data_IF_354685446899
#
_entry.id   IF_354685446899
#
_cell.length_a   1.000
_cell.length_b   1.000
_cell.length_c   1.000
_cell.angle_alpha   90.00
_cell.angle_beta   90.00
_cell.angle_gamma   90.00
#
_symmetry.space_group_name_H-M   'P 1'
#
loop_
_entity.id
_entity.type
_entity.pdbx_description
1 polymer ?
#
# COMPACT_ATOMS: atom_id res chain seq x y z
N UNK A 1 -29.18 4.22 5.20
CA UNK A 1 -27.18 4.37 5.07
C UNK A 1 -26.81 3.72 4.14
N UNK A 2 -26.34 3.47 2.87
CA UNK A 2 -25.61 2.60 1.79
C UNK A 2 -24.01 2.59 2.57
N UNK A 3 -24.52 0.81 2.89
CA UNK A 3 -23.36 -0.26 4.31
C UNK A 3 -22.18 -0.43 2.59
N UNK A 4 -21.18 -1.31 3.25
CA UNK A 4 -20.49 -1.33 2.26
C UNK A 4 -20.71 -2.78 1.66
N UNK A 5 -21.72 -3.27 1.30
CA UNK A 5 -22.83 -3.92 0.52
C UNK A 5 -22.92 -3.75 -1.14
N UNK A 6 -23.35 -2.20 -0.47
CA UNK A 6 -23.24 -1.43 -2.19
C UNK A 6 -22.41 -1.30 -2.59
N UNK A 7 -21.19 -1.42 -2.31
CA UNK A 7 -19.87 -0.74 -3.14
C UNK A 7 -19.85 -1.32 -4.54
N UNK A 8 -19.40 -0.51 -5.44
CA UNK A 8 -19.02 -0.98 -6.88
C UNK A 8 -17.80 -1.05 -7.51
N UNK A 9 -16.93 -1.47 -7.41
CA UNK A 9 -15.67 -1.29 -8.36
C UNK A 9 -15.55 -1.37 -9.73
N UNK A 10 -15.27 0.02 -9.91
CA UNK A 10 -14.98 0.00 -11.83
C UNK A 10 -13.86 0.38 -12.03
N UNK A 11 -13.16 0.02 -13.37
CA UNK A 11 -11.43 0.76 -13.67
C UNK A 11 -11.96 2.54 -14.12
N UNK A 12 -10.86 3.15 -13.63
CA UNK A 12 -10.47 4.88 -13.26
C UNK A 12 -9.07 4.82 -14.59
N UNK A 13 -9.60 5.83 -15.24
CA UNK A 13 -8.52 6.47 -16.02
C UNK A 13 -7.16 6.97 -14.74
N UNK A 14 -5.96 6.32 -15.79
CA UNK A 14 -4.99 6.17 -14.66
C UNK A 14 -4.63 7.81 -13.86
N UNK A 15 -4.86 8.60 -14.64
CA UNK A 15 -4.23 10.14 -14.62
C UNK A 15 -5.21 10.25 -13.39
N UNK A 16 -7.07 9.93 -13.08
CA UNK A 16 -7.53 9.90 -12.46
C UNK A 16 -7.34 9.33 -10.73
N UNK A 17 -6.83 8.14 -10.67
CA UNK A 17 -6.42 7.09 -10.22
C UNK A 17 -4.98 7.59 -9.11
N UNK A 18 -4.12 7.73 -10.22
CA UNK A 18 -2.54 8.50 -9.48
C UNK A 18 -2.98 9.45 -8.48
N UNK A 19 -4.07 10.97 -9.05
CA UNK A 19 -4.27 11.76 -8.66
C UNK A 19 -5.07 11.69 -7.22
N UNK A 20 -5.86 10.58 -7.01
CA UNK A 20 -6.79 10.12 -5.87
C UNK A 20 -5.25 9.41 -4.88
N UNK A 21 -4.62 8.73 -5.29
CA UNK A 21 -3.67 7.93 -4.73
C UNK A 21 -2.64 8.74 -4.14
N UNK A 22 -1.83 9.98 -4.93
CA UNK A 22 -1.21 10.85 -4.19
C UNK A 22 -2.13 11.80 -2.96
N UNK A 23 -2.73 12.01 -2.95
CA UNK A 23 -3.51 12.46 -2.32
C UNK A 23 -3.98 12.00 -0.77
N UNK A 24 -4.53 10.69 -1.20
CA UNK A 24 -4.89 9.94 0.27
C UNK A 24 -4.48 8.89 1.04
N UNK A 25 -3.36 8.66 0.16
CA UNK A 25 -2.50 7.45 0.57
C UNK A 25 -1.39 7.85 1.11
N UNK A 26 -1.21 7.26 2.69
CA UNK A 26 -0.19 8.17 3.43
C UNK A 26 0.99 8.73 2.54
N UNK A 27 1.64 7.38 2.20
CA UNK A 27 2.93 7.69 1.46
C UNK A 27 2.56 9.43 0.06
N UNK A 28 1.89 9.87 0.31
CA UNK A 28 1.66 10.95 -1.17
C UNK A 28 2.38 10.24 -2.43
N UNK A 29 2.23 9.42 -3.06
CA UNK A 29 3.08 8.79 -3.80
C UNK A 29 2.19 7.50 -4.58
N UNK A 30 1.98 7.68 -5.74
CA UNK A 30 1.39 6.60 -7.26
C UNK A 30 2.92 6.50 -7.50
N UNK A 31 2.72 4.76 -7.19
CA UNK A 31 3.78 3.82 -8.38
C UNK A 31 3.63 4.21 -9.73
N UNK A 32 5.06 3.71 -10.14
CA UNK A 32 5.08 4.20 -11.24
C UNK A 32 4.52 2.69 -12.64
N UNK A 33 5.00 1.88 -11.59
CA UNK A 33 4.99 0.34 -12.61
C UNK A 33 3.34 0.03 -12.23
N UNK A 34 2.72 0.62 -12.10
CA UNK A 34 0.94 0.44 -11.58
C UNK A 34 0.31 0.78 -12.99
N UNK A 35 -0.47 0.16 -13.56
CA UNK A 35 -1.06 0.39 -14.53
C UNK A 35 -2.31 0.35 -14.81
N UNK A 36 -3.11 -0.56 -13.66
CA UNK A 36 -4.42 -0.77 -13.66
C UNK A 36 -4.71 -0.11 -12.39
N UNK A 37 -5.34 0.78 -12.30
CA UNK A 37 -6.58 1.26 -11.64
C UNK A 37 -7.91 1.48 -10.98
N UNK A 38 -8.69 0.83 -9.85
CA UNK A 38 -9.90 0.43 -9.65
C UNK A 38 -10.60 1.39 -9.21
N UNK A 39 -11.04 2.46 -8.89
CA UNK A 39 -11.83 3.31 -7.94
C UNK A 39 -13.20 2.58 -7.11
N UNK A 40 -13.39 2.73 -5.96
CA UNK A 40 -14.57 1.68 -5.33
C UNK A 40 -15.51 3.10 -5.05
N UNK A 41 -16.41 2.70 -5.29
CA UNK A 41 -18.04 3.72 -5.49
C UNK A 41 -18.61 3.18 -4.77
N UNK A 42 -19.65 4.49 -3.66
CA UNK A 42 -20.61 4.10 -3.01
C UNK A 42 -21.57 5.53 -3.09
N UNK A 43 -22.80 4.77 -3.57
CA UNK A 43 -23.87 5.67 -4.63
C UNK A 43 -23.14 6.87 -5.31
N UNK A 44 -22.53 6.12 -6.44
CA UNK A 44 -21.84 7.00 -7.68
C UNK A 44 -20.31 7.58 -7.16
N UNK A 45 -20.13 8.28 -5.57
CA UNK A 45 -19.30 8.76 -5.55
C UNK A 45 -17.92 7.84 -5.37
N UNK A 46 -16.58 8.69 -5.92
CA UNK A 46 -15.65 7.38 -5.56
C UNK A 46 -14.97 7.86 -4.07
N UNK A 47 -14.95 6.80 -3.50
CA UNK A 47 -14.79 6.76 -1.74
C UNK A 47 -13.18 5.89 -1.49
N UNK A 48 -12.65 5.67 -2.73
CA UNK A 48 -11.48 4.62 -2.42
C UNK A 48 -11.06 4.56 -4.09
N UNK A 49 -9.62 4.11 -3.86
CA UNK A 49 -9.06 3.53 -5.19
C UNK A 49 -7.78 2.33 -4.97
N UNK A 50 -7.48 1.44 -5.64
CA UNK A 50 -6.84 0.59 -5.43
C UNK A 50 -5.87 0.78 -6.79
N UNK A 51 -4.44 0.66 -6.51
CA UNK A 51 -3.58 0.33 -8.00
C UNK A 51 -3.14 -0.99 -8.04
N UNK A 52 -3.01 -1.66 -9.04
CA UNK A 52 -2.27 -2.76 -9.44
C UNK A 52 -1.56 -2.57 -10.99
N UNK A 53 -0.58 -3.70 -9.98
CA UNK A 53 0.85 -4.11 -11.29
C UNK A 53 1.44 -5.41 -11.14
N UNK A 54 2.41 -5.07 -12.24
CA UNK A 54 3.64 -5.92 -11.94
C UNK A 54 4.41 -6.36 -10.50
N UNK A 55 4.73 -6.79 -9.75
CA UNK A 55 6.04 -6.90 -8.70
C UNK A 55 6.79 -5.73 -8.59
N UNK A 56 6.48 -5.37 -7.80
CA UNK A 56 7.70 -3.62 -7.92
C UNK A 56 9.62 -4.62 -7.69
N UNK A 57 9.17 -5.85 -6.87
CA UNK A 57 10.80 -6.57 -6.74
C UNK A 57 9.77 -8.35 -7.60
N UNK A 58 10.41 -8.55 -8.91
CA UNK A 58 10.35 -9.27 -9.43
C UNK A 58 11.00 -10.49 -9.24
N UNK A 59 12.16 -10.48 -8.79
CA UNK A 59 13.26 -11.02 -8.09
C UNK A 59 12.62 -11.90 -6.94
N UNK A 60 11.65 -11.17 -5.83
CA UNK A 60 11.67 -11.55 -4.46
C UNK A 60 10.11 -12.50 -4.86
N UNK A 61 9.12 -11.63 -6.17
CA UNK A 61 8.18 -12.65 -6.62
C UNK A 61 8.50 -13.93 -7.16
N UNK A 62 9.27 -14.12 -8.14
CA UNK A 62 9.81 -15.18 -8.47
C UNK A 62 9.95 -16.47 -7.65
N UNK A 63 10.39 -16.09 -6.06
CA UNK A 63 10.88 -16.70 -5.19
C UNK A 63 9.39 -16.96 -4.14
N UNK A 64 8.38 -16.89 -4.74
CA UNK A 64 7.10 -16.58 -3.09
C UNK A 64 6.67 -18.14 -4.06
N UNK A 65 6.39 -18.39 -5.73
CA UNK A 65 5.62 -19.60 -5.66
C UNK A 65 6.21 -20.69 -6.55
N UNK A 66 6.59 -21.69 -6.35
CA UNK A 66 7.36 -22.41 -6.85
C UNK A 66 6.81 -22.75 -8.47
N UNK A 67 7.45 -22.73 -9.51
CA UNK A 67 7.07 -23.12 -10.76
C UNK A 67 6.59 -21.99 -11.33
N UNK A 68 6.44 -20.39 -10.84
CA UNK A 68 5.82 -19.66 -11.47
C UNK A 68 7.04 -18.08 -11.56
N UNK A 69 5.91 -17.75 -12.67
CA UNK A 69 6.73 -16.67 -13.40
C UNK A 69 6.22 -15.42 -12.52
N UNK A 70 6.91 -14.07 -12.69
CA UNK A 70 6.69 -12.95 -11.88
C UNK A 70 5.40 -12.51 -13.00
N UNK A 71 5.31 -13.23 -14.15
CA UNK A 71 3.88 -12.88 -14.57
C UNK A 71 2.69 -13.26 -14.39
N UNK A 72 2.70 -14.33 -13.59
CA UNK A 72 1.86 -14.95 -12.98
C UNK A 72 1.59 -14.12 -11.39
N UNK A 73 2.10 -13.06 -11.49
CA UNK A 73 1.63 -12.86 -9.73
C UNK A 73 1.46 -11.16 -10.05
N UNK A 74 0.19 -10.86 -9.74
CA UNK A 74 -0.22 -9.04 -9.53
C UNK A 74 0.35 -8.34 -8.31
N UNK A 75 0.57 -7.62 -8.11
CA UNK A 75 0.29 -6.71 -7.09
C UNK A 75 -0.87 -5.73 -6.67
N UNK A 76 -1.00 -5.47 -5.54
CA UNK A 76 -2.01 -4.42 -5.42
C UNK A 76 -0.78 -3.16 -4.47
N UNK A 77 -0.25 -2.39 -5.39
CA UNK A 77 0.63 -1.58 -5.03
C UNK A 77 0.20 -0.50 -3.98
N UNK A 78 -1.06 -0.07 -4.31
CA UNK A 78 -1.41 1.28 -3.68
C UNK A 78 -2.87 0.95 -3.34
N UNK A 79 -3.27 1.24 -1.68
CA UNK A 79 -4.97 1.51 -1.60
C UNK A 79 -5.12 2.32 -0.88
N UNK A 80 -5.95 3.05 -1.17
CA UNK A 80 -6.84 4.29 -0.53
C UNK A 80 -8.11 4.64 -0.60
N UNK A 81 -8.21 5.15 1.14
CA UNK A 81 -9.97 5.63 1.14
C UNK A 81 -10.20 6.76 1.70
N UNK A 82 -11.68 7.63 1.55
CA UNK A 82 -11.30 8.60 2.13
C UNK A 82 -11.81 8.64 3.58
N UNK A 83 -11.47 9.40 4.87
CA UNK A 83 -12.03 8.53 6.55
C UNK A 83 -13.27 8.61 6.44
N UNK A 84 -14.54 9.33 5.49
CA UNK A 84 -15.53 9.40 6.12
C UNK A 84 -16.02 7.75 5.23
N UNK A 85 -15.79 6.79 5.90
CA UNK A 85 -16.59 5.55 4.39
C UNK A 85 -17.07 4.47 6.10
N UNK A 86 -18.19 3.52 5.51
CA UNK A 86 -18.57 2.37 6.15
C UNK A 86 -17.42 1.84 6.57
N UNK A 87 -17.59 1.12 7.68
CA UNK A 87 -16.87 -0.35 8.05
C UNK A 87 -16.48 -1.02 6.97
N UNK A 88 -15.29 -1.56 6.99
CA UNK A 88 -14.95 -2.83 6.27
C UNK A 88 -15.19 -2.57 4.76
N UNK A 89 -15.04 -1.11 4.53
CA UNK A 89 -15.04 -0.59 2.80
C UNK A 89 -13.50 -1.55 2.20
N UNK A 90 -12.47 -0.95 2.85
CA UNK A 90 -11.35 -1.96 2.35
C UNK A 90 -11.43 -3.52 2.09
N UNK A 91 -11.64 -4.21 3.11
CA UNK A 91 -11.99 -5.53 3.16
C UNK A 91 -13.23 -6.02 2.19
N UNK A 92 -13.86 -5.21 1.98
CA UNK A 92 -15.03 -5.67 1.07
C UNK A 92 -14.48 -5.05 -0.25
N UNK A 93 -14.04 -4.20 -0.64
CA UNK A 93 -13.00 -3.80 -2.03
C UNK A 93 -11.90 -4.75 -2.39
N UNK A 94 -11.25 -5.22 -1.49
CA UNK A 94 -10.73 -6.44 -1.67
C UNK A 94 -11.31 -7.91 -2.32
N UNK A 95 -12.07 -7.78 -1.68
CA UNK A 95 -13.00 -9.29 -2.11
C UNK A 95 -13.72 -8.69 -3.30
N UNK A 96 -14.60 -7.91 -3.24
CA UNK A 96 -15.23 -7.52 -5.30
C UNK A 96 -13.84 -7.87 -6.06
N UNK A 97 -12.59 -7.35 -6.03
CA UNK A 97 -11.68 -6.95 -6.89
C UNK A 97 -10.86 -8.26 -7.00
N UNK A 98 -10.72 -9.33 -6.35
CA UNK A 98 -10.42 -10.66 -6.37
C UNK A 98 -11.23 -11.35 -7.63
N UNK A 99 -12.65 -10.93 -7.37
CA UNK A 99 -13.58 -12.12 -8.03
C UNK A 99 -13.65 -12.12 -9.71
N UNK A 100 -13.36 -10.79 -10.49
CA UNK A 100 -12.99 -10.45 -11.49
C UNK A 100 -11.39 -10.89 -11.96
N UNK A 101 -10.48 -10.62 -11.17
CA UNK A 101 -9.28 -11.02 -11.26
C UNK A 101 -9.18 -13.09 -11.21
N UNK A 102 -10.06 -13.98 -10.55
CA UNK A 102 -9.87 -15.18 -10.60
C UNK A 102 -10.65 -15.33 -11.80
N UNK A 103 -11.88 -14.76 -12.53
CA UNK A 103 -12.55 -14.96 -13.35
C UNK A 103 -12.04 -14.85 -15.00
N UNK A 104 -11.39 -13.61 -15.24
CA UNK A 104 -11.12 -12.91 -16.45
C UNK A 104 -9.36 -13.45 -16.76
N UNK A 105 -8.70 -13.71 -15.49
CA UNK A 105 -7.42 -13.47 -15.88
C UNK A 105 -6.62 -14.76 -15.40
N UNK A 106 -7.12 -16.44 -15.98
CA UNK A 106 -6.63 -17.17 -15.50
C UNK A 106 -5.05 -17.28 -15.34
N UNK A 107 -4.23 -16.49 -16.37
CA UNK A 107 -2.81 -16.42 -15.79
C UNK A 107 -2.44 -15.95 -14.93
N UNK A 108 -3.32 -15.33 -13.98
CA UNK A 108 -3.01 -14.66 -12.81
C UNK A 108 -3.11 -15.66 -11.38
N UNK A 109 -2.11 -16.32 -10.83
CA UNK A 109 -2.17 -17.48 -9.91
C UNK A 109 -2.03 -16.67 -8.32
N UNK A 110 -1.61 -15.26 -8.33
CA UNK A 110 -1.56 -14.76 -6.52
C UNK A 110 -1.70 -13.51 -7.01
N UNK A 111 -2.60 -13.03 -5.97
CA UNK A 111 -2.41 -10.87 -5.30
C UNK A 111 -1.40 -11.29 -4.55
N UNK A 112 -0.59 -10.24 -4.61
CA UNK A 112 0.48 -9.72 -3.18
C UNK A 112 -0.15 -8.69 -3.06
N UNK A 113 0.48 -8.34 -1.88
CA UNK A 113 0.53 -7.16 -0.97
C UNK A 113 1.18 -6.88 -0.19
N UNK A 114 1.69 -5.65 0.78
CA UNK A 114 2.08 -5.39 1.61
C UNK A 114 1.42 -4.40 2.26
N UNK A 115 1.79 -4.69 3.96
CA UNK A 115 1.09 -3.51 5.07
C UNK A 115 2.23 -3.13 5.62
N UNK A 116 2.70 -1.70 5.98
CA UNK A 116 3.09 -0.80 6.64
C UNK A 116 2.77 -0.91 7.67
N UNK A 117 3.02 -1.85 8.72
CA UNK A 117 2.80 -1.50 9.99
C UNK A 117 3.44 -0.15 10.77
N UNK A 118 3.95 0.22 10.33
CA UNK A 118 4.87 1.58 10.46
C UNK A 118 3.76 2.53 10.70
N UNK A 119 3.19 2.88 9.17
CA UNK A 119 2.57 3.93 9.18
C UNK A 119 0.89 3.87 8.73
N UNK A 120 0.31 2.37 8.46
CA UNK A 120 -1.04 2.30 7.84
C UNK A 120 -1.46 1.43 8.83
N UNK A 121 -0.84 0.87 9.70
CA UNK A 121 -0.80 -0.31 10.08
C UNK A 121 -0.97 -1.98 9.81
N UNK A 122 -1.18 -2.95 11.05
CA UNK A 122 -0.91 -3.96 10.56
C UNK A 122 -1.57 -5.29 9.80
N UNK A 123 -2.42 -4.46 8.17
CA UNK A 123 -2.76 -4.63 7.68
C UNK A 123 -4.59 -5.40 7.35
N UNK A 124 -4.88 -4.88 8.45
CA UNK A 124 -6.46 -5.51 8.78
C UNK A 124 -7.70 -5.79 7.79
N UNK A 125 -7.17 -4.59 6.90
CA UNK A 125 -8.37 -4.78 5.51
C UNK A 125 -7.81 -6.38 4.74
N UNK A 126 -6.77 -6.60 4.63
CA UNK A 126 -6.27 -8.09 4.34
C UNK A 126 -6.70 -9.02 4.95
N UNK A 127 -6.29 -9.36 6.14
CA UNK A 127 -6.71 -9.96 6.72
C UNK A 127 -8.57 -10.56 6.57
N UNK A 128 -9.57 -9.68 7.31
CA UNK A 128 -11.11 -9.11 5.87
C UNK A 128 -11.48 -9.44 5.15
N UNK A 129 -10.10 -9.71 4.22
CA UNK A 129 -10.58 -10.40 2.82
C UNK A 129 -10.22 -11.46 2.68
N UNK A 130 -9.62 -12.30 3.25
CA UNK A 130 -9.14 -13.92 3.21
C UNK A 130 -7.73 -13.54 2.48
N UNK A 131 -6.60 -12.57 3.12
CA UNK A 131 -5.27 -12.72 2.48
C UNK A 131 -4.45 -13.68 3.20
N UNK A 132 -3.45 -14.11 3.24
CA UNK A 132 -2.42 -15.35 4.08
C UNK A 132 -1.49 -14.23 4.61
N UNK A 133 -1.11 -14.23 5.62
CA UNK A 133 0.18 -13.51 5.95
C UNK A 133 1.29 -14.53 5.78
N UNK A 134 2.20 -14.10 5.07
CA UNK A 134 3.65 -14.88 4.55
C UNK A 134 4.79 -14.51 4.54
N UNK A 135 4.91 -13.24 5.53
CA UNK A 135 6.34 -12.41 6.06
C UNK A 135 6.07 -11.51 6.93
N UNK A 136 6.78 -11.15 8.18
CA UNK A 136 6.56 -10.02 9.12
C UNK A 136 8.34 -10.07 9.04
N UNK A 137 8.86 -8.75 8.62
CA UNK A 137 9.76 -8.13 8.37
C UNK A 137 10.17 -7.01 9.03
N UNK A 138 11.36 -6.54 9.77
CA UNK A 138 11.47 -5.40 10.56
C UNK A 138 11.66 -4.23 9.02
N UNK A 139 10.83 -3.24 9.54
CA UNK A 139 11.06 -2.39 8.21
C UNK A 139 12.29 -1.78 8.18
N UNK A 140 13.20 -1.64 7.25
CA UNK A 140 14.32 -0.90 6.93
C UNK A 140 14.33 0.27 5.95
N UNK A 141 13.28 0.51 5.12
CA UNK A 141 12.81 0.74 4.11
C UNK A 141 13.10 2.29 4.16
N UNK A 142 12.34 2.84 5.24
CA UNK A 142 11.88 4.23 5.54
C UNK A 142 12.38 5.04 6.75
N UNK A 143 12.90 5.86 6.18
CA UNK A 143 13.81 6.80 6.98
C UNK A 143 13.45 8.01 7.26
N UNK A 144 13.64 8.51 8.69
CA UNK A 144 12.62 9.58 9.34
C UNK A 144 14.20 10.51 9.31
N UNK A 145 13.88 11.91 8.74
CA UNK A 145 14.61 12.88 9.52
C UNK A 145 14.91 12.82 10.97
N UNK A 146 15.59 13.23 11.96
CA UNK A 146 15.45 13.67 13.33
C UNK A 146 15.04 14.63 13.58
N UNK A 147 15.25 16.04 12.90
CA UNK A 147 14.97 17.21 13.72
C UNK A 147 13.17 17.45 12.53
N UNK A 148 13.32 17.86 11.63
CA UNK A 148 11.81 17.72 10.91
C UNK A 148 11.15 16.60 10.69
N UNK A 149 11.48 15.53 11.15
CA UNK A 149 10.57 14.52 11.10
C UNK A 149 10.47 13.91 9.18
N UNK A 150 10.76 14.50 8.83
CA UNK A 150 10.32 14.27 7.13
C UNK A 150 10.88 12.93 6.88
N UNK A 151 9.63 11.63 6.11
CA UNK A 151 10.00 10.40 5.67
C UNK A 151 10.51 10.11 4.62
N UNK A 152 11.59 9.35 4.10
CA UNK A 152 12.02 9.60 2.83
C UNK A 152 12.42 7.84 2.86
N UNK A 153 11.95 6.83 1.96
CA UNK A 153 12.63 5.72 1.43
C UNK A 153 14.35 5.47 1.44
N UNK A 154 15.05 4.58 2.09
CA UNK A 154 16.22 4.02 1.54
C UNK A 154 16.59 4.72 0.17
N UNK A 155 16.21 3.85 -0.62
CA UNK A 155 16.42 3.57 -1.76
C UNK A 155 16.74 5.73 -2.67
N UNK A 156 15.77 6.04 -2.11
CA UNK A 156 15.23 7.98 -2.62
C UNK A 156 16.66 8.47 -1.90
N UNK A 157 17.02 8.11 -0.23
CA UNK A 157 18.05 8.72 0.18
C UNK A 157 19.76 8.21 -0.26
N UNK A 158 19.31 7.17 -0.68
CA UNK A 158 20.81 6.60 -1.64
C UNK A 158 20.84 7.43 -2.97
N UNK A 159 19.89 7.61 -3.98
CA UNK A 159 19.82 7.94 -5.07
C UNK A 159 20.34 9.63 -4.50
N UNK A 160 19.52 10.23 -3.75
CA UNK A 160 19.91 11.55 -3.53
C UNK A 160 20.86 12.00 -2.70
N UNK A 161 21.86 10.75 -2.09
CA UNK A 161 22.88 11.23 -1.64
C UNK A 161 24.49 10.46 -2.46
N UNK A 162 23.61 10.03 -3.59
CA UNK A 162 24.90 9.77 -4.92
C UNK A 162 24.63 11.32 -6.09
N UNK A 163 23.77 11.61 -6.15
CA UNK A 163 23.46 12.77 -6.94
C UNK A 163 24.09 14.30 -6.08
N UNK A 164 24.09 14.26 -4.63
CA UNK A 164 24.88 15.54 -3.97
C UNK A 164 26.20 15.17 -4.15
N UNK A 165 27.00 15.94 -5.08
CA UNK A 165 28.48 15.51 -5.51
C UNK A 165 29.08 15.98 -4.28
N UNK A 166 28.46 17.12 -3.04
CA UNK A 166 29.44 17.32 -1.83
C UNK A 166 29.41 16.24 -0.72
N UNK A 167 28.99 15.48 -0.18
CA UNK A 167 29.50 14.36 0.80
C UNK A 167 30.17 13.41 0.42
N UNK A 168 30.48 12.99 -0.64
CA UNK A 168 31.31 11.43 -0.96
C UNK A 168 32.73 12.05 -0.51
N UNK A 169 33.11 13.47 -0.09
CA UNK A 169 34.19 13.62 -0.28
C UNK A 169 34.53 13.35 1.65
N UNK A 170 34.16 13.30 2.35
CA UNK A 170 34.29 12.58 3.68
C UNK A 170 33.93 11.16 3.78
N UNK A 171 33.20 10.93 3.31
CA UNK A 171 33.09 8.95 3.13
C UNK A 171 34.09 8.69 2.81
N UNK A 172 34.18 8.93 1.58
CA UNK A 172 35.46 8.43 0.80
C UNK A 172 37.08 8.61 1.80
N UNK A 173 37.26 9.46 2.58
CA UNK A 173 38.14 9.66 2.78
C UNK A 173 38.20 8.82 4.79
N UNK A 174 37.23 8.35 4.92
CA UNK A 174 36.99 7.15 6.41
C UNK A 174 36.62 5.56 5.73
N UNK A 175 36.65 5.79 4.48
CA UNK A 175 36.68 4.10 4.07
C UNK A 175 34.72 3.46 4.09
N UNK A 176 33.84 4.41 4.68
CA UNK A 176 33.00 4.28 4.92
C UNK A 176 32.11 5.02 4.20
N UNK A 177 31.63 4.11 2.89
CA UNK A 177 30.25 4.64 1.98
C UNK A 177 28.96 3.57 2.12
N UNK A 178 28.75 3.51 2.90
CA UNK A 178 27.63 2.94 3.65
C UNK A 178 26.65 3.75 3.51
N UNK A 179 25.42 3.48 2.66
CA UNK A 179 24.17 4.10 2.79
C UNK A 179 23.67 4.47 4.25
N UNK A 180 23.79 3.57 5.11
CA UNK A 180 23.42 3.95 6.36
C UNK A 180 23.79 4.68 7.08
N UNK A 181 25.71 5.01 6.91
CA UNK A 181 26.85 5.88 7.55
C UNK A 181 26.35 7.55 6.94
N UNK A 182 25.78 7.72 5.29
CA UNK A 182 25.68 8.52 4.70
C UNK A 182 24.38 9.57 5.50
N UNK A 183 23.59 8.49 5.25
CA UNK A 183 21.81 8.74 6.28
C UNK A 183 22.10 9.43 7.41
N UNK A 184 23.17 8.53 8.36
CA UNK A 184 22.88 9.49 9.56
C UNK A 184 23.75 10.80 9.50
N UNK A 185 24.79 10.82 8.68
CA UNK A 185 25.48 12.03 8.82
C UNK A 185 24.09 13.26 7.89
N UNK A 186 23.14 12.71 7.43
CA UNK A 186 21.99 13.76 6.57
C UNK A 186 20.86 13.44 8.10
N UNK A 187 21.42 12.94 9.21
CA UNK A 187 20.45 13.60 10.06
C UNK A 187 18.98 12.66 9.65
N UNK A 188 19.07 11.81 9.46
CA UNK A 188 17.73 10.31 8.94
C UNK A 188 18.65 9.07 10.12
N UNK A 189 17.22 8.86 10.34
CA UNK A 189 17.53 7.29 10.94
C UNK A 189 15.96 6.48 10.77
N UNK A 190 16.58 5.10 10.74
CA UNK A 190 15.36 4.00 10.73
C UNK A 190 14.05 3.98 10.95
N UNK A 191 13.01 4.24 11.00
CA UNK A 191 11.57 4.52 11.43
C UNK A 191 11.14 3.18 11.61
N UNK A 192 11.66 3.16 12.92
CA UNK A 192 10.92 1.38 13.45
C UNK A 192 9.46 0.90 13.20
N UNK A 193 9.52 -0.24 12.83
CA UNK A 193 8.27 -0.87 12.80
C UNK A 193 8.51 -2.20 11.58
N UNK A 194 7.74 -3.00 11.07
CA UNK A 194 7.40 -3.99 10.31
C UNK A 194 6.60 -3.69 9.06
N UNK A 195 7.12 -4.42 7.22
CA UNK A 195 6.63 -4.87 6.72
C UNK A 195 5.62 -6.07 6.68
N UNK A 196 4.98 -5.71 6.64
CA UNK A 196 4.22 -7.30 6.63
C UNK A 196 3.64 -8.11 5.19
N UNK A 197 4.03 -9.05 4.35
CA UNK A 197 3.79 -8.95 3.25
C UNK A 197 1.94 -10.48 3.29
N UNK A 198 0.93 -10.05 2.27
CA UNK A 198 0.00 -10.67 2.45
C UNK A 198 0.10 -11.25 0.84
N UNK A 199 -0.67 -12.47 0.77
CA UNK A 199 -1.01 -13.33 -0.31
C UNK A 199 -2.59 -13.35 -0.76
N UNK A 200 -2.77 -13.54 -1.68
CA UNK A 200 -4.55 -14.12 -2.00
C UNK A 200 -4.23 -15.22 -3.55
N UNK A 201 -4.15 -16.16 -3.09
CA UNK A 201 -4.42 -17.20 -3.94
C UNK A 201 -5.76 -17.24 -4.64
N UNK A 202 -5.36 -17.36 -6.18
CA UNK A 202 -6.31 -17.03 -7.18
C UNK A 202 -6.68 -18.18 -8.21
N UNK A 203 -5.66 -19.34 -8.03
CA UNK A 203 -6.81 -20.40 -8.31
C UNK A 203 -6.14 -21.75 -7.15
N UNK A 204 -6.56 -22.58 -7.32
CA UNK A 204 -6.44 -23.84 -6.41
C UNK A 204 -5.24 -24.39 -6.41
N UNK A 205 -4.26 -24.87 -5.79
CA UNK A 205 -3.30 -25.39 -5.80
C UNK A 205 -1.99 -24.55 -5.07
N UNK A 206 -2.54 -23.03 -5.34
CA UNK A 206 -1.01 -21.94 -5.29
C UNK A 206 -1.03 -21.83 -4.05
N UNK A 207 -1.97 -21.93 -2.96
CA UNK A 207 -1.37 -22.54 -1.62
C UNK A 207 -0.43 -23.49 -1.16
N UNK A 208 -0.01 -24.60 -2.19
CA UNK A 208 0.75 -25.64 -1.81
C UNK A 208 1.95 -25.52 -2.42
N UNK A 209 1.96 -24.43 -3.53
CA UNK A 209 3.20 -24.19 -3.97
C UNK A 209 3.83 -23.02 -3.21
N UNK A 210 3.42 -22.34 -2.66
CA UNK A 210 4.24 -21.19 -1.85
C UNK A 210 5.16 -21.49 -1.12
N UNK A 211 6.05 -20.95 -1.37
CA UNK A 211 7.92 -21.83 -0.89
C UNK A 211 8.16 -20.59 0.63
N UNK A 212 7.25 -19.87 1.52
CA UNK A 212 7.14 -19.35 2.21
C UNK A 212 6.35 -19.61 3.09
N UNK A 213 6.32 -19.89 4.27
CA UNK A 213 5.75 -19.89 5.86
C UNK A 213 4.62 -19.21 5.29
N UNK A 214 3.31 -20.25 5.97
CA UNK A 214 2.23 -19.54 6.01
C UNK A 214 2.01 -18.72 7.56
N UNK A 215 1.75 -17.75 7.94
CA UNK A 215 1.60 -17.17 9.55
C UNK A 215 0.04 -17.39 10.11
N UNK A 216 -0.24 -17.94 11.11
CA UNK A 216 -1.28 -17.25 11.68
C UNK A 216 -1.22 -15.81 12.17
N UNK A 217 -2.36 -15.12 12.03
CA UNK A 217 -2.44 -13.37 12.29
C UNK A 217 -2.04 -13.39 13.88
N UNK A 218 -2.53 -13.46 14.60
CA UNK A 218 -1.43 -14.06 16.55
C UNK A 218 -0.11 -13.61 16.12
N UNK A 219 0.56 -14.13 15.03
CA UNK A 219 1.80 -14.12 15.33
C UNK A 219 2.33 -12.18 14.83
N UNK A 220 1.56 -11.35 14.54
CA UNK A 220 1.87 -9.84 14.36
C UNK A 220 1.82 -9.67 15.84
N UNK A 221 0.81 -9.75 16.71
CA UNK A 221 1.44 -9.99 18.02
C UNK A 221 2.28 -10.25 18.95
N UNK A 222 2.80 -11.51 18.50
CA UNK A 222 3.55 -12.47 19.15
C UNK A 222 4.84 -11.75 18.87
N UNK A 223 5.15 -11.20 17.43
CA UNK A 223 6.22 -10.56 17.04
C UNK A 223 6.60 -8.62 17.66
N UNK A 224 5.37 -8.24 18.44
CA UNK A 224 4.92 -6.65 18.62
C UNK A 224 5.17 -6.11 16.97
N UNK A 225 4.47 -6.44 15.87
CA UNK A 225 4.00 -6.03 14.91
C UNK A 225 2.77 -5.49 14.68
N UNK A 226 1.95 -5.90 15.39
CA UNK A 226 1.00 -5.35 15.65
C UNK A 226 1.12 -3.25 15.92
N UNK A 227 0.80 -2.67 15.09
CA UNK A 227 0.07 -1.23 14.99
C UNK A 227 -0.58 -0.70 14.07
N UNK A 228 -0.69 0.69 14.85
CA UNK A 228 -1.70 1.45 14.24
C UNK A 228 -1.29 2.85 14.22
N UNK A 229 -1.27 3.34 13.13
CA UNK A 229 -0.35 5.19 12.76
C UNK A 229 0.35 5.03 13.90
N UNK A 230 1.54 4.08 13.48
CA UNK A 230 3.05 4.29 14.15
C UNK A 230 2.61 4.34 15.80
N UNK A 231 1.50 3.70 16.74
CA UNK A 231 1.26 3.34 17.96
C UNK A 231 0.69 1.85 17.79
N UNK A 232 1.36 1.09 19.03
CA UNK A 232 1.53 -0.27 19.34
C UNK A 232 -0.10 -0.41 19.54
N UNK A 233 -0.79 -1.48 18.80
CA UNK A 233 -2.20 -1.81 19.46
C UNK A 233 -1.73 -2.52 20.52
N UNK A 234 -2.86 -1.92 21.62
CA UNK A 234 -2.62 -2.71 23.07
C UNK A 234 -3.04 -3.99 22.82
N UNK A 235 -2.91 -5.17 23.39
CA UNK A 235 -3.22 -6.90 23.32
C UNK A 235 -4.40 -7.18 23.89
N UNK A 236 -4.90 -5.95 24.93
CA UNK A 236 -6.11 -6.33 25.82
C UNK A 236 -7.29 -5.23 25.59
N UNK A 237 -7.01 -4.46 24.50
CA UNK A 237 -8.34 -3.76 24.08
C UNK A 237 -9.39 -4.48 23.02
N UNK A 238 -10.74 -3.59 22.73
CA UNK A 238 -11.34 -4.07 21.83
C UNK A 238 -11.24 -3.89 20.98
N UNK A 239 -11.78 -4.13 19.58
CA UNK A 239 -10.93 -4.05 18.13
C UNK A 239 -10.78 -2.34 18.03
N UNK A 240 -9.68 -2.12 16.96
CA UNK A 240 -9.53 -0.62 17.38
C UNK A 240 -10.83 0.30 16.73
N UNK A 241 -11.66 0.15 17.05
CA UNK A 241 -12.67 1.54 16.39
C UNK A 241 -12.41 2.05 15.30
N UNK A 242 -12.59 1.85 13.64
CA UNK A 242 -11.96 2.14 12.60
C UNK A 242 -12.84 4.00 12.39
N UNK A 243 -13.65 4.19 13.63
CA UNK A 243 -13.97 5.58 13.53
C UNK A 243 -13.82 6.03 14.73
N UNK A 244 -13.22 7.48 14.43
CA UNK A 244 -12.75 8.27 15.95
C UNK A 244 -12.51 9.12 15.60
N UNK A 245 -13.20 10.38 15.27
CA UNK A 245 -13.25 11.66 15.24
C UNK A 245 -11.82 12.28 15.50
N UNK A 246 -11.10 12.70 14.46
CA UNK A 246 -10.01 13.45 14.59
C UNK A 246 -10.61 14.90 14.13
N UNK A 247 -10.40 15.83 14.94
CA UNK A 247 -10.30 16.87 15.04
C UNK A 247 -9.98 17.83 13.37
N UNK A 248 -10.60 17.64 12.46
CA UNK A 248 -9.45 18.26 11.56
C UNK A 248 -10.56 19.73 10.88
N UNK A 249 -9.27 21.04 11.65
CA UNK A 249 -9.79 22.28 10.91
C UNK A 249 -10.75 22.03 9.22
N UNK A 250 -12.22 23.24 9.43
CA UNK A 250 -12.60 23.11 8.36
C UNK A 250 -11.77 24.16 7.62
N UNK A 251 -11.81 23.58 6.59
CA UNK A 251 -12.33 25.03 5.18
C UNK A 251 -12.96 24.12 4.13
N UNK A 252 -13.16 25.20 3.75
CA UNK A 252 -14.86 24.72 2.81
C UNK A 252 -14.52 24.78 1.11
N UNK A 253 -15.64 23.74 0.23
CA UNK A 253 -16.46 24.09 -0.60
C UNK A 253 -15.28 24.14 -1.89
N UNK A 254 -15.32 23.66 -2.49
CA UNK A 254 -15.61 23.46 -4.22
C UNK A 254 -16.35 22.62 -4.77
N UNK A 255 -17.06 22.27 -5.59
CA UNK A 255 -18.21 21.51 -6.22
C UNK A 255 -17.73 21.20 -7.63
N UNK A 256 -17.28 20.31 -8.06
CA UNK A 256 -16.67 19.48 -9.15
C UNK A 256 -17.88 18.81 -10.31
N UNK A 257 -18.99 19.77 -10.78
CA UNK A 257 -19.91 19.48 -11.69
C UNK A 257 -19.14 19.95 -13.05
N UNK A 258 -19.91 18.71 -13.55
CA UNK A 258 -19.07 19.03 -15.13
C UNK A 258 -19.36 17.84 -15.96
N UNK A 259 -19.93 17.04 -16.26
CA UNK A 259 -20.33 16.12 -17.15
C UNK A 259 -20.98 16.92 -18.39
N UNK A 260 -20.51 17.23 -19.63
CA UNK A 260 -20.80 17.64 -20.74
C UNK A 260 -21.59 17.78 -21.27
N UNK A 261 -21.88 18.81 -22.50
CA UNK A 261 -22.48 19.06 -23.55
C UNK A 261 -21.86 19.42 -24.76
N UNK A 262 -21.46 18.18 -26.17
CA UNK A 262 -22.71 18.50 -27.25
C UNK A 262 -21.90 19.81 -28.51
N UNK A 263 -21.35 19.22 -29.13
CA UNK A 263 -20.70 19.57 -30.37
C UNK A 263 -21.80 19.89 -31.48
N UNK A 264 -22.31 21.38 -31.83
CA UNK A 264 -22.96 21.73 -33.15
C UNK A 264 -22.35 22.77 -34.14
N UNK A 265 -22.39 22.72 -34.89
CA UNK A 265 -22.01 24.58 -35.86
C UNK A 265 -20.65 23.70 -36.98
N UNK A 266 -20.56 22.85 -37.95
CA UNK A 266 -21.44 23.54 -38.90
C UNK A 266 -20.39 25.20 -39.52
N UNK A 267 -19.91 25.22 -40.23
CA UNK A 267 -18.87 25.89 -41.13
C UNK A 267 -17.55 25.26 -41.98
#
# INVERSE_FOLDING_TARGET
>A
MAGAKSLILRPIAVKSGRRFIQRRHYSGQALNSQWLYVGSFLDERLIGCLSLGPPINRRLANRILEGASWASIIELGRMAFIDETPRNVESRSLAILCRPLRKRFPQLELLQTYADATQCGDGASYRGAGFLLVGINRNRTVMRHRESGKLISNVRLERNAQLGRGHSRRHARRGDESAKAIAEDMGFEPLPGFQLRYVKPLREGVKERLTCPIFEYAEIHRRGAGMYRSRRKDPSGPPANPGGKGRGRTDPGAPMTGAGEHADESG
#
